data_IF_664349381923
#
_entry.id   IF_664349381923
#
_cell.length_a   1.000
_cell.length_b   1.000
_cell.length_c   1.000
_cell.angle_alpha   90.00
_cell.angle_beta   90.00
_cell.angle_gamma   90.00
#
_symmetry.space_group_name_H-M   'P 1'
#
loop_
_entity.id
_entity.type
_entity.pdbx_description
1 polymer ?
#
# COMPACT_ATOMS: atom_id res chain seq x y z
N UNK A 1 9.27 -16.51 -2.87
CA UNK A 1 11.08 -15.99 -1.78
C UNK A 1 12.06 -16.13 -2.82
N UNK A 2 12.20 -17.71 -2.98
CA UNK A 2 13.74 -17.64 -4.06
C UNK A 2 13.58 -17.27 -5.38
N UNK A 3 12.87 -16.80 -6.13
CA UNK A 3 13.00 -15.86 -7.18
C UNK A 3 13.47 -14.28 -6.79
N UNK A 4 13.12 -13.76 -5.69
CA UNK A 4 13.43 -12.49 -5.31
C UNK A 4 14.79 -12.31 -4.84
N UNK A 5 15.16 -13.48 -4.29
CA UNK A 5 16.95 -13.50 -3.56
C UNK A 5 17.63 -13.80 -4.67
N UNK A 6 17.06 -14.21 -5.68
CA UNK A 6 17.85 -14.77 -7.08
C UNK A 6 18.12 -13.08 -8.20
N UNK A 7 16.90 -12.14 -8.09
CA UNK A 7 16.80 -10.88 -8.90
C UNK A 7 18.05 -10.03 -7.95
N UNK A 8 18.04 -10.21 -6.29
CA UNK A 8 18.56 -9.27 -5.50
C UNK A 8 19.88 -9.92 -5.56
N UNK A 9 20.49 -11.28 -5.13
CA UNK A 9 21.89 -11.83 -5.60
C UNK A 9 22.53 -10.90 -7.46
N UNK A 10 21.67 -11.47 -8.48
CA UNK A 10 21.59 -11.21 -9.77
C UNK A 10 22.45 -9.13 -9.67
N UNK A 11 21.29 -8.41 -9.08
CA UNK A 11 21.72 -7.48 -8.73
C UNK A 11 23.21 -7.08 -8.39
N UNK A 12 23.79 -7.57 -7.68
CA UNK A 12 25.00 -7.08 -6.67
C UNK A 12 25.87 -7.20 -7.86
N UNK A 13 26.15 -8.10 -8.75
CA UNK A 13 26.89 -8.94 -9.39
C UNK A 13 27.18 -8.32 -10.94
N UNK A 14 25.50 -8.03 -11.41
CA UNK A 14 24.84 -7.27 -12.38
C UNK A 14 24.05 -6.20 -12.68
N UNK A 15 24.28 -4.68 -11.77
CA UNK A 15 22.95 -4.11 -11.97
C UNK A 15 22.47 -4.06 -12.88
N UNK A 16 21.25 -4.22 -12.58
CA UNK A 16 19.71 -3.52 -13.08
C UNK A 16 20.43 -2.26 -13.91
N UNK A 17 19.61 -1.91 -15.28
CA UNK A 17 19.30 -0.82 -15.47
C UNK A 17 18.67 0.16 -14.83
N UNK A 18 19.09 1.46 -15.14
CA UNK A 18 18.72 2.74 -13.83
C UNK A 18 16.84 2.66 -14.23
N UNK A 19 16.22 2.79 -15.30
CA UNK A 19 15.20 2.42 -16.33
C UNK A 19 14.37 1.37 -15.75
N UNK A 20 14.77 0.34 -15.46
CA UNK A 20 14.27 -1.30 -14.93
C UNK A 20 13.67 -0.86 -13.72
N UNK A 21 12.22 -2.04 -13.70
CA UNK A 21 11.67 -1.81 -12.72
C UNK A 21 11.60 -3.71 -12.77
N UNK A 22 11.52 -4.03 -11.11
CA UNK A 22 11.29 -5.17 -10.63
C UNK A 22 9.71 -5.04 -10.36
N UNK A 23 8.70 -6.04 -10.61
CA UNK A 23 7.69 -6.36 -10.23
C UNK A 23 7.15 -7.63 -9.76
N UNK A 24 6.91 -7.65 -8.91
CA UNK A 24 5.99 -9.33 -8.04
C UNK A 24 4.86 -8.98 -7.78
N UNK A 25 4.13 -9.98 -8.70
CA UNK A 25 3.03 -10.35 -8.61
C UNK A 25 2.07 -11.36 -7.97
N UNK A 26 1.63 -11.12 -6.65
CA UNK A 26 1.57 -12.78 -5.99
C UNK A 26 -0.11 -12.69 -5.37
N UNK A 27 -0.73 -13.79 -5.94
CA UNK A 27 -1.74 -14.09 -5.69
C UNK A 27 -3.19 -14.13 -4.52
N UNK A 28 -4.32 -14.25 -4.50
CA UNK A 28 -4.97 -13.82 -2.90
C UNK A 28 -4.71 -15.51 -2.25
N UNK A 29 -4.07 -16.19 -3.31
CA UNK A 29 -4.18 -18.23 -2.77
C UNK A 29 -3.19 -18.09 -2.61
N UNK A 30 -1.80 -17.56 -2.52
CA UNK A 30 -0.26 -17.67 -1.79
C UNK A 30 -0.87 -16.97 0.04
N UNK A 31 -0.47 -17.68 0.88
CA UNK A 31 -0.49 -17.63 2.00
C UNK A 31 0.25 -16.71 2.54
N UNK A 32 -0.80 -15.88 3.87
CA UNK A 32 -0.23 -14.33 4.06
C UNK A 32 1.08 -14.94 4.65
N UNK A 33 1.72 -15.62 5.36
CA UNK A 33 3.21 -15.36 5.84
C UNK A 33 4.01 -15.39 4.71
N UNK A 34 3.69 -16.02 3.58
CA UNK A 34 4.62 -16.13 2.54
C UNK A 34 4.68 -14.89 1.55
N UNK A 35 3.36 -14.02 1.58
CA UNK A 35 3.03 -13.31 1.02
C UNK A 35 3.76 -11.99 1.63
N UNK A 36 3.87 -11.82 3.19
CA UNK A 36 4.81 -11.08 3.64
C UNK A 36 5.73 -11.09 3.77
N UNK A 37 6.38 -12.56 3.65
CA UNK A 37 8.03 -12.48 3.67
C UNK A 37 8.62 -11.80 2.35
N UNK A 38 7.90 -12.16 1.01
CA UNK A 38 8.32 -11.53 -0.34
C UNK A 38 8.26 -10.18 -0.05
N UNK A 39 7.11 -9.70 0.46
CA UNK A 39 7.12 -8.09 0.34
C UNK A 39 7.93 -7.43 1.33
N UNK A 40 8.45 -8.28 2.55
CA UNK A 40 9.72 -7.51 3.01
C UNK A 40 11.54 -8.05 2.27
N UNK A 41 10.95 -8.83 1.53
CA UNK A 41 12.20 -9.04 0.59
C UNK A 41 11.90 -8.06 -0.38
N UNK A 42 10.79 -7.57 -0.89
CA UNK A 42 11.22 -6.13 -1.70
C UNK A 42 11.29 -5.06 -0.92
N UNK A 43 11.69 -4.90 0.54
CA UNK A 43 12.31 -4.05 0.96
C UNK A 43 13.68 -3.88 1.09
N UNK A 44 14.15 -5.49 1.05
CA UNK A 44 15.75 -5.40 0.80
C UNK A 44 16.08 -5.26 -0.68
N UNK A 45 15.33 -5.70 -2.11
CA UNK A 45 15.69 -5.46 -2.57
C UNK A 45 15.80 -3.78 -3.04
N UNK A 46 14.81 -2.71 -2.56
CA UNK A 46 14.82 -1.62 -2.53
C UNK A 46 16.71 -0.91 -1.95
N UNK A 47 16.50 -1.71 -0.72
CA UNK A 47 18.16 -1.44 0.28
C UNK A 47 19.51 -1.72 -0.62
N UNK A 48 19.56 -2.60 -1.73
CA UNK A 48 20.27 -2.65 -2.44
C UNK A 48 19.97 -2.28 -3.64
N UNK A 49 19.61 -1.13 -3.80
CA UNK A 49 19.53 -0.39 -5.32
C UNK A 49 18.52 -0.62 -6.08
N UNK A 50 17.31 -1.50 -6.02
CA UNK A 50 16.53 -2.11 -7.35
C UNK A 50 15.24 -1.32 -6.66
N UNK A 51 14.95 -0.46 -8.01
CA UNK A 51 13.13 -0.50 -8.34
C UNK A 51 12.40 -1.02 -7.97
N UNK A 52 11.95 -1.73 -6.86
CA UNK A 52 11.25 -3.52 -6.91
C UNK A 52 9.99 -2.83 -5.96
N UNK A 53 8.83 -3.97 -6.73
CA UNK A 53 7.99 -3.46 -6.09
C UNK A 53 7.42 -5.26 -5.99
N UNK A 54 5.48 -5.10 -4.87
CA UNK A 54 5.25 -6.17 -4.82
C UNK A 54 3.98 -5.88 -5.07
N UNK A 55 2.88 -6.49 -5.89
CA UNK A 55 1.61 -6.31 -5.41
C UNK A 55 0.50 -7.40 -5.85
N UNK A 56 -0.82 -7.48 -5.34
CA UNK A 56 -1.74 -8.88 -5.68
C UNK A 56 -2.15 -9.29 -6.96
N UNK A 57 -1.72 -10.19 -7.42
CA UNK A 57 -2.20 -10.71 -8.51
C UNK A 57 -3.96 -10.91 -8.26
N UNK A 58 -4.81 -10.34 -9.30
CA UNK A 58 -6.41 -10.23 -9.54
C UNK A 58 -6.98 -10.07 -7.91
N UNK A 59 -6.26 -8.86 -7.63
CA UNK A 59 -6.85 -8.36 -6.08
C UNK A 59 -8.35 -8.79 -5.90
N UNK A 60 -9.74 -8.83 -6.74
CA UNK A 60 -10.52 -9.22 -6.97
C UNK A 60 -11.19 -10.60 -6.74
N UNK A 61 -10.08 -11.53 -6.81
CA UNK A 61 -10.50 -13.01 -7.69
C UNK A 61 -10.18 -13.72 -6.52
N UNK A 62 -11.02 -14.42 -5.52
CA UNK A 62 -10.97 -15.51 -4.50
C UNK A 62 -9.71 -16.66 -5.02
N UNK A 63 -9.19 -17.27 -3.31
CA UNK A 63 -8.25 -17.80 -3.44
C UNK A 63 -8.38 -18.91 -4.37
N UNK A 64 -9.57 -19.55 -3.81
CA UNK A 64 -10.30 -20.90 -4.34
C UNK A 64 -10.44 -20.65 -6.30
N UNK A 65 -11.01 -19.77 -6.42
CA UNK A 65 -10.69 -18.92 -7.91
C UNK A 65 -9.80 -18.80 -8.61
N UNK A 66 -8.73 -18.29 -7.68
CA UNK A 66 -7.38 -18.12 -8.43
C UNK A 66 -6.53 -19.79 -8.45
N UNK A 67 -7.03 -20.99 -7.24
CA UNK A 67 -6.39 -22.19 -7.29
C UNK A 67 -7.34 -22.69 -8.80
N UNK A 68 -9.06 -22.74 -9.01
CA UNK A 68 -9.28 -23.16 -10.25
C UNK A 68 -8.43 -22.89 -11.56
N UNK A 69 -8.13 -21.61 -11.76
CA UNK A 69 -6.79 -21.03 -12.62
C UNK A 69 -6.18 -21.45 -13.08
N UNK A 70 -5.01 -21.38 -11.73
CA UNK A 70 -3.92 -22.27 -11.81
C UNK A 70 -3.77 -23.83 -12.40
N UNK A 71 -4.93 -24.64 -12.45
CA UNK A 71 -5.32 -26.49 -12.63
C UNK A 71 -5.88 -25.90 -14.21
N UNK A 72 -6.18 -24.93 -14.96
CA UNK A 72 -6.43 -25.01 -16.40
C UNK A 72 -5.24 -25.17 -16.99
N UNK A 73 -5.61 -25.63 -18.29
CA UNK A 73 -4.72 -25.82 -19.74
C UNK A 73 -4.72 -24.19 -20.25
N UNK A 74 -3.29 -23.63 -20.49
CA UNK A 74 -3.34 -22.55 -21.42
C UNK A 74 -4.60 -22.31 -22.32
N UNK A 75 -4.98 -23.16 -23.18
CA UNK A 75 -6.02 -22.77 -24.29
C UNK A 75 -7.36 -22.55 -23.21
N UNK A 76 -7.59 -23.17 -21.97
CA UNK A 76 -8.85 -22.88 -21.42
C UNK A 76 -8.78 -21.47 -20.91
N UNK A 77 -7.24 -21.34 -20.69
CA UNK A 77 -7.07 -20.14 -20.01
C UNK A 77 -7.69 -18.91 -20.81
N UNK A 78 -7.34 -19.19 -21.83
CA UNK A 78 -7.57 -17.91 -23.13
C UNK A 78 -9.09 -17.70 -23.42
N UNK A 79 -10.06 -18.81 -22.74
CA UNK A 79 -11.70 -18.43 -22.70
C UNK A 79 -11.98 -17.93 -21.43
N UNK A 80 -10.97 -17.73 -20.23
CA UNK A 80 -11.55 -16.88 -19.41
C UNK A 80 -11.23 -15.79 -19.51
N UNK A 81 -12.61 -14.83 -18.82
CA UNK A 81 -12.64 -13.29 -18.83
C UNK A 81 -11.63 -12.89 -17.86
N UNK A 82 -10.19 -13.17 -18.18
CA UNK A 82 -9.45 -12.45 -17.08
C UNK A 82 -8.78 -11.39 -18.19
N UNK A 83 -9.13 -10.16 -17.83
CA UNK A 83 -8.87 -8.72 -17.94
C UNK A 83 -7.23 -8.34 -18.01
N UNK A 84 -6.17 -9.26 -18.63
CA UNK A 84 -4.81 -9.34 -18.33
C UNK A 84 -4.22 -7.67 -19.02
N UNK A 85 -5.06 -6.46 -19.21
CA UNK A 85 -4.63 -5.12 -19.76
C UNK A 85 -4.78 -4.61 -18.34
N UNK A 86 -5.99 -4.73 -17.67
CA UNK A 86 -5.87 -3.75 -17.05
C UNK A 86 -5.05 -4.61 -15.71
N UNK A 87 -4.81 -5.59 -15.79
CA UNK A 87 -3.83 -5.97 -14.68
C UNK A 87 -2.46 -6.06 -14.88
N UNK A 88 -1.85 -5.58 -16.16
CA UNK A 88 -0.82 -4.71 -16.15
C UNK A 88 -0.73 -3.57 -16.25
N UNK A 89 -1.41 -2.78 -16.53
CA UNK A 89 -1.94 -0.98 -16.30
C UNK A 89 -1.94 -0.90 -14.59
N UNK A 90 -2.19 -1.99 -13.51
CA UNK A 90 -2.20 -1.72 -12.66
C UNK A 90 -1.09 -2.05 -11.67
N UNK A 91 -0.30 -2.93 -12.31
CA UNK A 91 0.77 -3.25 -11.66
C UNK A 91 2.20 -2.33 -12.34
N UNK A 92 1.95 -1.71 -13.20
CA UNK A 92 2.85 -0.73 -13.84
C UNK A 92 2.52 0.61 -13.10
N UNK A 93 1.49 1.40 -12.66
CA UNK A 93 0.87 2.38 -12.00
C UNK A 93 1.12 2.59 -10.97
N UNK A 94 1.64 1.14 -10.08
CA UNK A 94 2.68 1.28 -8.39
C UNK A 94 3.70 1.22 -8.80
N UNK A 95 4.26 1.30 -10.08
CA UNK A 95 5.96 1.23 -10.71
C UNK A 95 6.20 3.00 -10.70
N UNK A 96 5.48 3.56 -11.39
CA UNK A 96 6.24 5.28 -11.56
C UNK A 96 5.89 5.56 -10.62
N UNK A 97 6.32 6.68 -10.70
CA UNK A 97 6.41 8.17 -9.54
C UNK A 97 5.73 9.19 -9.61
N UNK A 98 4.52 9.80 -8.68
CA UNK A 98 3.83 10.56 -8.69
C UNK A 98 4.29 11.68 -8.46
N UNK A 99 5.63 12.04 -8.03
CA UNK A 99 6.29 12.93 -8.26
C UNK A 99 7.82 12.66 -7.38
N UNK A 100 8.59 13.77 -6.81
CA UNK A 100 9.98 13.46 -6.17
C UNK A 100 9.53 14.47 -4.99
N UNK A 101 10.32 13.84 -4.04
CA UNK A 101 9.92 14.59 -2.64
C UNK A 101 11.19 14.76 -1.77
N UNK A 102 12.45 15.55 -2.34
CA UNK A 102 13.69 15.87 -1.90
C UNK A 102 14.47 14.44 -2.77
N UNK A 103 15.19 13.57 -2.01
CA UNK A 103 15.93 12.14 -2.49
C UNK A 103 14.85 11.23 -1.97
N UNK A 104 12.99 11.20 -2.09
CA UNK A 104 12.55 9.96 -2.29
C UNK A 104 11.08 10.39 -3.67
N UNK A 105 11.06 9.55 -3.83
CA UNK A 105 9.53 8.45 -4.95
C UNK A 105 8.77 8.69 -4.12
N UNK A 106 7.88 9.26 -4.34
CA UNK A 106 6.08 9.13 -4.18
C UNK A 106 5.61 8.45 -4.90
N UNK A 107 5.02 7.06 -4.35
CA UNK A 107 4.62 6.14 -5.25
C UNK A 107 3.06 5.67 -4.74
N UNK A 108 2.45 4.91 -5.92
CA UNK A 108 1.20 4.39 -4.86
C UNK A 108 1.47 3.00 -4.07
N UNK A 109 0.89 3.05 -2.86
CA UNK A 109 1.31 1.88 -2.18
C UNK A 109 0.95 0.28 -3.00
N UNK A 110 2.28 -0.06 -3.04
CA UNK A 110 1.89 -1.38 -3.96
C UNK A 110 1.26 -2.40 -3.29
N UNK A 111 1.39 -2.81 -2.17
CA UNK A 111 0.46 -4.18 -1.15
C UNK A 111 -0.01 -3.49 -0.32
N UNK A 112 -0.95 -4.52 0.64
CA UNK A 112 -1.39 -4.10 1.79
C UNK A 112 -0.67 -4.44 2.97
N UNK A 113 0.90 -4.47 2.81
CA UNK A 113 1.96 -4.10 3.98
C UNK A 113 1.98 -3.00 4.06
N UNK A 114 2.34 -2.57 2.99
CA UNK A 114 2.75 -0.93 2.96
C UNK A 114 1.63 0.05 3.43
N UNK A 115 0.08 -0.36 3.37
CA UNK A 115 -1.20 0.13 3.79
C UNK A 115 -0.94 0.33 5.35
N UNK A 116 -1.24 -0.60 5.98
CA UNK A 116 -0.95 -1.30 6.69
C UNK A 116 -0.06 -0.59 8.09
N UNK A 117 1.01 -0.82 7.64
CA UNK A 117 2.59 -0.06 7.99
C UNK A 117 1.97 1.75 7.69
N UNK A 118 1.91 2.22 6.62
CA UNK A 118 1.06 3.53 6.64
C UNK A 118 0.30 3.68 7.86
N UNK A 119 -0.86 2.75 8.36
CA UNK A 119 -1.96 3.43 9.13
C UNK A 119 -1.61 3.35 10.41
N UNK A 120 -0.42 2.40 10.97
CA UNK A 120 0.64 2.74 12.24
C UNK A 120 1.47 3.38 12.44
N UNK A 121 1.63 4.11 10.90
CA UNK A 121 3.14 5.35 11.29
C UNK A 121 2.24 6.52 11.60
N UNK A 122 0.83 6.65 10.85
CA UNK A 122 0.03 7.26 11.28
C UNK A 122 -0.62 7.94 12.51
N UNK A 123 -0.83 6.52 13.07
CA UNK A 123 -1.40 6.42 14.49
C UNK A 123 -0.42 6.75 15.28
N UNK A 124 0.79 6.23 15.45
CA UNK A 124 1.75 7.01 16.20
C UNK A 124 2.25 8.00 16.34
N UNK A 125 2.26 8.92 15.02
CA UNK A 125 2.19 10.35 14.80
C UNK A 125 1.18 11.08 15.77
N UNK A 126 -0.02 10.66 15.63
CA UNK A 126 -1.31 11.03 16.47
C UNK A 126 -1.17 10.78 17.11
N UNK A 127 -0.43 9.85 18.43
CA UNK A 127 0.00 10.05 19.54
C UNK A 127 1.03 11.19 20.06
N UNK A 128 1.62 12.25 19.05
CA UNK A 128 2.46 13.22 19.32
C UNK A 128 2.04 14.52 19.55
N UNK A 129 2.19 15.46 19.81
CA UNK A 129 2.39 16.54 19.94
C UNK A 129 2.54 17.39 18.40
N UNK A 130 3.52 16.96 18.21
CA UNK A 130 4.29 17.30 16.55
C UNK A 130 3.65 16.70 15.92
N UNK A 131 3.32 15.65 15.55
CA UNK A 131 2.47 14.81 14.76
C UNK A 131 0.86 15.47 14.75
N UNK A 132 0.55 15.71 15.72
CA UNK A 132 -0.46 16.46 15.66
C UNK A 132 -0.48 17.71 14.62
N UNK A 133 -0.03 18.50 15.51
CA UNK A 133 0.54 19.92 14.56
C UNK A 133 0.30 20.07 13.31
N UNK A 134 1.36 18.74 12.62
CA UNK A 134 2.08 18.79 11.29
C UNK A 134 0.62 18.11 10.64
N UNK A 135 -0.35 17.39 11.13
CA UNK A 135 -1.54 16.97 10.33
C UNK A 135 -2.15 18.07 10.22
N UNK A 136 -2.74 18.58 11.55
CA UNK A 136 -3.91 19.75 11.44
C UNK A 136 -4.83 19.41 11.57
N UNK A 137 -6.08 19.98 11.17
CA UNK A 137 -7.75 19.37 11.19
C UNK A 137 -8.06 19.24 10.29
N UNK A 138 -8.34 17.60 9.51
CA UNK A 138 -8.76 17.56 8.15
C UNK A 138 -10.22 16.89 8.49
N UNK A 139 -11.21 17.10 7.09
CA UNK A 139 -12.01 16.51 6.97
C UNK A 139 -11.91 15.38 5.66
N UNK A 140 -12.48 13.85 6.33
CA UNK A 140 -12.54 12.67 6.05
C UNK A 140 -13.62 11.90 5.83
N UNK A 141 -13.72 11.35 4.49
CA UNK A 141 -14.43 10.23 4.43
C UNK A 141 -14.35 9.38 4.29
N UNK A 142 -13.14 8.55 4.05
CA UNK A 142 -12.55 7.30 4.11
C UNK A 142 -11.50 6.45 4.63
N UNK A 143 -11.51 5.76 5.61
CA UNK A 143 -10.80 5.41 6.63
C UNK A 143 -10.42 3.51 6.41
N UNK A 144 -9.19 3.55 6.35
CA UNK A 144 -8.17 2.02 6.17
C UNK A 144 -9.11 1.78 7.47
N UNK A 145 -9.14 0.24 8.19
CA UNK A 145 -9.41 -0.20 8.74
C UNK A 145 -8.33 -0.91 9.20
N UNK A 146 -7.81 -1.51 10.46
CA UNK A 146 -6.66 -2.23 11.21
C UNK A 146 -7.65 -3.80 11.69
N UNK A 147 -8.55 -5.00 11.41
CA UNK A 147 -8.99 -5.44 12.06
C UNK A 147 -8.36 -6.35 13.72
N UNK A 148 -7.08 -6.10 13.44
CA UNK A 148 -6.05 -6.85 14.23
C UNK A 148 -5.91 -5.45 15.62
N UNK A 149 -5.49 -4.60 15.08
CA UNK A 149 -5.36 -3.41 16.14
C UNK A 149 -6.53 -2.70 16.49
N UNK A 150 -7.45 -2.83 15.65
CA UNK A 150 -9.09 -1.75 15.68
C UNK A 150 -8.77 -0.59 15.78
N UNK A 151 -7.55 -0.55 14.80
CA UNK A 151 -7.54 1.47 14.79
C UNK A 151 -7.58 1.65 13.05
N UNK A 152 -7.57 3.00 12.27
CA UNK A 152 -8.25 3.49 11.35
C UNK A 152 -7.22 4.58 10.82
N UNK A 153 -6.89 4.85 9.88
CA UNK A 153 -6.27 6.19 9.34
C UNK A 153 -6.76 6.48 8.47
N UNK A 154 -6.85 7.39 7.69
CA UNK A 154 -7.09 8.26 6.39
C UNK A 154 -6.31 7.40 5.17
N UNK A 155 -8.08 6.91 4.43
CA UNK A 155 -7.39 6.43 2.98
C UNK A 155 -6.58 7.22 2.15
N UNK A 156 -6.72 8.07 2.21
CA UNK A 156 -5.77 8.92 1.25
C UNK A 156 -4.28 9.26 1.77
N UNK A 157 -4.13 9.27 2.99
CA UNK A 157 -2.55 9.26 3.81
C UNK A 157 -2.18 7.37 3.40
N UNK A 158 -2.92 6.49 3.43
CA UNK A 158 -2.42 4.79 3.51
C UNK A 158 -2.29 4.12 2.21
N UNK A 159 -2.16 5.75 0.93
CA UNK A 159 -2.46 5.16 -0.26
C UNK A 159 -1.06 4.81 -1.19
N UNK A 160 -0.38 5.92 -0.53
CA UNK A 160 1.06 6.59 -0.79
C UNK A 160 2.26 5.98 0.20
N UNK A 161 3.34 5.44 -0.84
CA UNK A 161 4.22 5.46 0.10
C UNK A 161 5.87 5.75 -0.33
N UNK A 162 6.84 6.55 0.36
CA UNK A 162 8.02 7.58 -0.37
C UNK A 162 9.19 6.81 -0.07
N UNK A 163 9.28 6.03 -1.61
CA UNK A 163 10.85 5.17 -1.89
C UNK A 163 11.66 5.93 -1.71
N UNK A 164 12.80 6.06 -0.80
CA UNK A 164 14.60 6.45 -1.06
C UNK A 164 14.62 6.32 -2.92
N UNK A 165 14.77 7.19 -3.28
CA UNK A 165 15.91 6.80 -4.13
C UNK A 165 17.12 6.13 -4.25
N UNK A 166 17.72 4.52 -4.93
CA UNK A 166 18.93 4.27 -5.07
C UNK A 166 19.78 4.78 -5.03
N UNK A 167 20.22 4.98 -3.92
CA UNK A 167 21.67 5.84 -4.07
C UNK A 167 22.76 5.36 -4.83
N UNK A 168 23.49 5.64 -5.61
CA UNK A 168 24.58 5.61 -6.03
C UNK A 168 25.45 4.56 -5.56
N UNK A 169 25.71 3.53 -4.89
CA UNK A 169 26.12 2.32 -3.98
C UNK A 169 25.92 2.25 -3.17
N UNK A 170 26.05 0.64 -2.73
CA UNK A 170 25.39 -0.12 -1.46
C UNK A 170 26.10 0.66 -0.68
N UNK A 171 24.97 1.01 0.78
CA UNK A 171 25.32 1.81 1.98
C UNK A 171 25.80 0.69 2.52
N UNK A 172 27.17 0.62 2.84
CA UNK A 172 28.05 -0.38 3.68
C UNK A 172 27.55 -0.40 5.52
N UNK A 173 26.77 0.78 5.73
CA UNK A 173 27.01 0.99 7.10
C UNK A 173 25.39 0.37 7.65
N UNK A 174 25.46 -0.09 8.59
CA UNK A 174 24.94 -0.61 9.67
C UNK A 174 23.27 0.34 10.06
N UNK A 175 23.61 1.43 9.42
CA UNK A 175 22.65 2.17 9.46
C UNK A 175 21.10 1.26 9.13
N UNK A 176 19.87 1.29 9.87
CA UNK A 176 18.44 0.62 9.71
C UNK A 176 17.94 1.21 8.23
N UNK A 177 17.54 0.60 7.17
CA UNK A 177 17.63 0.71 5.67
C UNK A 177 15.90 1.76 5.96
N UNK A 178 16.39 2.80 5.37
CA UNK A 178 15.35 3.88 4.83
C UNK A 178 14.33 3.46 4.98
N UNK A 179 12.82 3.28 5.21
CA UNK A 179 11.65 2.85 5.11
C UNK A 179 10.99 3.44 4.44
N UNK A 180 10.18 2.53 3.24
CA UNK A 180 9.42 3.68 2.56
C UNK A 180 8.12 3.95 2.99
N UNK A 181 8.10 4.12 4.01
CA UNK A 181 7.08 4.91 4.80
C UNK A 181 6.68 6.15 4.62
N UNK A 182 5.42 6.42 4.54
CA UNK A 182 5.01 7.90 4.16
C UNK A 182 5.22 8.60 5.75
N UNK A 183 5.03 10.03 6.29
CA UNK A 183 5.27 10.41 7.34
C UNK A 183 4.17 11.32 7.36
N UNK A 184 3.73 12.05 8.09
CA UNK A 184 2.58 13.00 8.07
C UNK A 184 3.38 14.57 7.61
N UNK A 185 4.53 14.76 8.17
CA UNK A 185 4.91 15.45 7.38
C UNK A 185 4.79 15.99 6.02
N UNK A 186 6.05 14.48 5.35
CA UNK A 186 5.93 14.88 4.16
C UNK A 186 4.31 14.55 3.24
N UNK A 187 3.31 13.83 4.34
CA UNK A 187 1.82 14.19 3.72
C UNK A 187 0.99 15.67 3.78
N UNK A 188 2.00 16.25 5.19
CA UNK A 188 1.14 17.78 4.84
C UNK A 188 1.84 18.63 3.83
N UNK A 189 3.29 18.22 3.72
CA UNK A 189 4.10 19.22 2.85
C UNK A 189 3.43 18.83 1.36
N UNK A 190 3.22 17.76 0.91
CA UNK A 190 3.13 17.24 -0.49
C UNK A 190 1.20 17.92 -0.82
N UNK A 191 0.63 17.89 0.33
CA UNK A 191 -0.76 17.88 0.20
C UNK A 191 -0.67 19.82 0.37
N UNK A 192 -0.12 20.49 0.61
CA UNK A 192 0.15 21.69 0.98
C UNK A 192 0.25 22.36 -0.45
N UNK A 193 1.44 21.62 -1.17
CA UNK A 193 1.88 22.42 -2.69
C UNK A 193 1.40 21.62 -3.83
N UNK A 194 0.72 20.47 -3.37
CA UNK A 194 0.63 20.08 -5.18
C UNK A 194 -1.30 19.02 -4.85
N UNK A 195 -1.89 18.94 -5.69
CA UNK A 195 -2.85 18.34 -6.24
C UNK A 195 -2.65 17.02 -6.22
N UNK A 196 -1.86 16.15 -6.34
CA UNK A 196 -1.33 15.10 -6.84
C UNK A 196 -1.36 13.69 -5.61
N UNK A 197 -1.93 14.07 -4.36
CA UNK A 197 -2.41 13.52 -3.79
C UNK A 197 -4.12 13.86 -3.60
N UNK A 198 -4.86 12.81 -4.52
CA UNK A 198 -6.51 12.87 -5.14
C UNK A 198 -7.08 11.86 -4.24
N UNK A 199 -8.19 12.25 -3.39
CA UNK A 199 -9.02 11.68 -2.70
C UNK A 199 -9.77 10.39 -3.41
N UNK A 200 -10.14 10.65 -4.46
CA UNK A 200 -10.54 9.48 -5.25
C UNK A 200 -9.66 8.54 -6.10
N UNK A 201 -8.62 8.81 -6.21
CA UNK A 201 -7.45 8.04 -6.48
C UNK A 201 -6.83 7.23 -5.90
N UNK A 202 -7.09 7.74 -4.66
CA UNK A 202 -6.61 6.93 -2.98
C UNK A 202 -7.97 5.67 -3.14
N UNK A 203 -9.07 6.29 -3.04
CA UNK A 203 -9.67 5.43 -2.58
C UNK A 203 -9.67 4.45 -4.32
N UNK A 204 -9.97 4.52 -4.83
CA UNK A 204 -10.22 3.50 -6.31
C UNK A 204 -8.49 2.92 -6.27
N UNK A 205 -7.36 3.69 -6.21
CA UNK A 205 -6.36 2.28 -5.66
C UNK A 205 -6.29 1.56 -5.10
N UNK A 206 -6.89 1.71 -4.01
CA UNK A 206 -6.89 0.81 -2.60
C UNK A 206 -8.47 -0.35 -2.94
N UNK A 207 -9.62 0.38 -3.48
CA UNK A 207 -10.37 -0.59 -3.52
C UNK A 207 -10.12 -1.27 -5.11
N UNK A 208 -10.05 -1.02 -6.06
CA UNK A 208 -9.67 -2.07 -6.98
C UNK A 208 -8.51 -2.16 -7.56
N UNK A 209 -7.07 -1.61 -6.87
CA UNK A 209 -5.92 -2.08 -7.34
C UNK A 209 -5.46 -2.98 -6.10
N UNK A 210 -5.64 -2.81 -4.65
CA UNK A 210 -5.32 -3.50 -3.86
C UNK A 210 -6.60 -4.59 -3.36
N UNK A 211 -7.67 -4.41 -3.63
CA UNK A 211 -8.66 -5.08 -3.28
C UNK A 211 -9.68 -5.11 -1.84
N UNK A 212 -9.46 -3.92 -1.31
CA UNK A 212 -9.72 -3.04 0.04
C UNK A 212 -11.37 -3.06 0.00
N UNK A 213 -12.47 -3.85 0.96
CA UNK A 213 -13.77 -4.10 0.89
C UNK A 213 -14.18 -2.67 0.98
N UNK A 214 -14.87 -1.56 0.31
CA UNK A 214 -15.63 -0.20 1.04
C UNK A 214 -16.70 -0.71 1.84
N UNK A 215 -16.93 -0.71 3.03
CA UNK A 215 -17.86 -0.61 4.22
C UNK A 215 -18.99 0.90 4.51
N UNK A 216 -19.46 1.26 4.64
CA UNK A 216 -20.68 2.19 4.91
C UNK A 216 -20.86 2.07 6.38
N UNK A 217 -20.81 3.22 7.34
CA UNK A 217 -21.26 2.85 8.85
C UNK A 217 -22.05 2.28 9.33
N UNK A 218 -23.30 2.08 8.17
CA UNK A 218 -24.02 1.35 8.36
C UNK A 218 -24.36 -0.23 7.88
N UNK A 219 -23.82 -0.48 7.15
CA UNK A 219 -23.49 -1.89 6.76
C UNK A 219 -22.47 -2.89 7.77
N UNK A 220 -21.55 -2.15 8.40
CA UNK A 220 -20.79 -2.17 9.58
C UNK A 220 -20.96 -1.73 10.86
N UNK A 221 -21.97 -2.01 11.06
CA UNK A 221 -21.87 -1.24 13.06
C UNK A 221 -20.81 -1.45 13.84
N UNK A 222 -20.35 -2.97 13.82
CA UNK A 222 -19.48 -3.34 14.85
C UNK A 222 -18.30 -2.13 14.13
N UNK A 223 -17.91 -2.04 12.92
CA UNK A 223 -16.68 -1.01 12.49
C UNK A 223 -16.60 0.38 13.15
N UNK A 224 -18.29 0.63 13.02
CA UNK A 224 -18.71 2.14 12.98
C UNK A 224 -18.51 2.31 14.48
N UNK A 225 -18.75 1.12 15.71
CA UNK A 225 -18.35 1.30 17.06
C UNK A 225 -17.25 1.24 17.63
N UNK A 226 -16.33 0.68 17.05
CA UNK A 226 -14.97 0.99 17.19
C UNK A 226 -13.95 2.32 16.62
N UNK A 227 -14.87 2.61 15.35
CA UNK A 227 -14.45 4.18 14.57
C UNK A 227 -15.00 5.13 15.69
N UNK A 228 -16.15 4.79 16.47
CA UNK A 228 -16.53 6.35 17.40
C UNK A 228 -15.67 6.50 18.71
N UNK A 229 -14.87 4.92 19.13
CA UNK A 229 -14.12 5.19 20.01
C UNK A 229 -12.99 5.91 19.84
N UNK A 230 -12.00 5.06 18.89
CA UNK A 230 -11.17 5.79 18.34
C UNK A 230 -10.73 7.16 17.66
N UNK A 231 -12.15 7.49 17.03
CA UNK A 231 -12.38 8.91 16.41
C UNK A 231 -12.28 10.12 17.41
N UNK A 232 -12.48 9.94 19.03
CA UNK A 232 -13.00 10.34 19.78
C UNK A 232 -11.65 11.16 20.74
N UNK A 233 -10.62 10.57 20.70
CA UNK A 233 -9.47 10.40 20.75
C UNK A 233 -8.93 11.80 20.24
N UNK A 234 -9.47 11.83 18.74
CA UNK A 234 -8.86 12.92 17.39
C UNK A 234 -9.73 13.44 16.83
N UNK A 235 -10.91 14.33 17.70
CA UNK A 235 -11.54 14.80 17.10
C UNK A 235 -11.04 16.39 16.99
N UNK A 236 -9.68 16.44 17.33
CA UNK A 236 -9.15 18.17 17.14
C UNK A 236 -8.44 17.77 15.91
N UNK A 237 -8.57 16.45 15.53
CA UNK A 237 -7.08 16.18 14.00
C UNK A 237 -8.50 16.08 13.08
N UNK A 238 -9.62 14.59 13.31
CA UNK A 238 -10.41 14.30 12.18
C UNK A 238 -11.51 15.20 12.58
N UNK A 239 -12.72 15.97 11.79
CA UNK A 239 -13.59 15.94 10.97
C UNK A 239 -14.35 14.99 10.12
N UNK A 240 -15.20 13.81 10.86
CA UNK A 240 -15.50 13.02 9.93
C UNK A 240 -16.66 13.76 8.48
N UNK A 241 -16.74 12.85 7.62
CA UNK A 241 -17.82 14.00 6.42
C UNK A 241 -19.06 13.89 6.76
N UNK A 242 -20.32 14.84 6.22
CA UNK A 242 -21.39 14.78 6.79
C UNK A 242 -22.15 13.60 6.21
N UNK A 243 -22.10 12.99 5.30
CA UNK A 243 -22.49 11.78 4.69
C UNK A 243 -22.28 10.82 5.55
N UNK A 244 -21.34 10.88 6.48
CA UNK A 244 -20.85 9.77 7.06
C UNK A 244 -19.23 9.41 7.13
N UNK A 245 -18.87 8.16 7.77
CA UNK A 245 -17.52 6.99 7.82
C UNK A 245 -17.38 6.28 6.18
N UNK A 246 -17.01 5.67 5.46
CA UNK A 246 -16.30 4.70 4.89
C UNK A 246 -15.33 3.73 4.87
N UNK A 247 -15.76 2.96 5.56
CA UNK A 247 -14.62 1.97 5.93
C UNK A 247 -13.70 1.13 4.25
N UNK A 248 -12.99 1.00 4.93
CA UNK A 248 -11.91 0.10 3.18
C UNK A 248 -10.97 -1.12 4.63
N UNK A 249 -12.08 -1.89 4.63
CA UNK A 249 -11.80 -3.08 5.19
C UNK A 249 -10.65 -4.17 4.61
N UNK A 250 -9.71 -4.55 4.42
CA UNK A 250 -8.78 -5.90 4.13
C UNK A 250 -9.63 -6.86 3.51
N UNK A 251 -9.09 -7.65 2.37
CA UNK A 251 -10.05 -8.28 2.05
C UNK A 251 -9.84 -10.00 2.62
N UNK A 252 -11.40 -10.82 2.48
CA UNK A 252 -10.78 -12.06 3.74
C UNK A 252 -10.04 -13.06 3.91
N UNK A 253 -8.82 -13.37 1.86
CA UNK A 253 -7.61 -13.77 2.48
C UNK A 253 -6.55 -13.06 3.30
N UNK A 254 -6.64 -11.96 3.55
CA UNK A 254 -5.60 -11.33 4.47
C UNK A 254 -6.09 -11.50 5.91
N UNK A 255 -7.32 -11.44 5.96
CA UNK A 255 -7.89 -11.62 7.41
C UNK A 255 -7.15 -12.50 8.34
#
# INVERSE_FOLDING_TARGET
MANHAKFATAHLFEPQSPHGVFISMVSSHVSRGRRNLAANTITLMRHVGMRAFQTVLLPQVSPGEIKRLNHLSLDALRTEEINADLELERALAISEPLTQLGARRVHLASDLLDVLLNLRSWNHAMATNTGKASWGRRTITYFVFDPRTETFAPSKFCAYVAIPEPAQGIPLSGATAPRAEFTVEMYAELDATTKLLDGGRARLHLTKGLGLIPESGIEAPDIAARFRSWADGLRDQIRVHPDGPVFLSPPEWLK
#
